data_IF_595059852737
#
_entry.id   IF_595059852737
#
_cell.length_a   1.000
_cell.length_b   1.000
_cell.length_c   1.000
_cell.angle_alpha   90.00
_cell.angle_beta   90.00
_cell.angle_gamma   90.00
#
_symmetry.space_group_name_H-M   'P 1'
#
loop_
_entity.id
_entity.type
_entity.pdbx_description
1 polymer ?
#
# COMPACT_ATOMS: atom_id res chain seq x y z
N UNK A 1 -12.05 -27.14 11.58
CA UNK A 1 -12.28 -25.41 11.38
C UNK A 1 -11.15 -24.99 10.41
N UNK A 2 -11.38 -24.88 9.06
CA UNK A 2 -10.26 -24.19 8.03
C UNK A 2 -10.05 -22.96 8.26
N UNK A 3 -9.06 -22.60 9.21
CA UNK A 3 -8.53 -21.55 9.27
C UNK A 3 -7.96 -21.07 7.92
N UNK A 4 -8.42 -21.59 6.83
CA UNK A 4 -7.78 -21.19 5.11
C UNK A 4 -8.62 -20.26 4.35
N UNK A 5 -9.40 -20.26 4.79
CA UNK A 5 -10.70 -19.42 3.80
C UNK A 5 -9.99 -17.86 4.17
N UNK A 6 -9.54 -17.44 5.04
CA UNK A 6 -9.13 -16.24 5.46
C UNK A 6 -7.65 -15.39 5.16
N UNK A 7 -6.76 -16.62 4.84
CA UNK A 7 -5.56 -15.85 4.97
C UNK A 7 -5.09 -14.64 3.68
N UNK A 8 -4.73 -13.28 4.60
CA UNK A 8 -4.22 -12.47 3.76
C UNK A 8 -2.99 -12.64 3.11
N UNK A 9 -2.17 -13.46 3.44
CA UNK A 9 -0.71 -13.00 2.98
C UNK A 9 -0.76 -13.38 0.97
N UNK A 10 -1.52 -14.43 0.45
CA UNK A 10 -1.37 -14.48 -0.88
C UNK A 10 -1.60 -13.04 -1.53
N UNK A 11 -2.83 -12.24 -1.14
CA UNK A 11 -3.26 -11.04 -1.68
C UNK A 11 -2.07 -9.74 -1.06
N UNK A 12 -1.43 -9.88 -0.23
CA UNK A 12 -0.33 -9.04 0.34
C UNK A 12 1.02 -9.55 -0.73
N UNK A 13 1.08 -10.67 -0.69
CA UNK A 13 2.46 -10.79 -1.79
C UNK A 13 2.02 -10.51 -3.30
N UNK A 14 0.91 -10.51 -3.64
CA UNK A 14 0.77 -9.76 -4.88
C UNK A 14 1.20 -8.33 -5.13
N UNK A 15 0.52 -7.85 -4.03
CA UNK A 15 0.31 -6.17 -3.76
C UNK A 15 2.06 -6.26 -3.94
N UNK A 16 2.53 -6.56 -2.98
CA UNK A 16 4.24 -6.55 -3.01
C UNK A 16 4.72 -6.84 -4.28
N UNK A 17 4.26 -7.79 -5.05
CA UNK A 17 4.93 -7.77 -6.17
C UNK A 17 4.46 -6.81 -7.61
N UNK A 18 3.25 -7.00 -7.62
CA UNK A 18 3.00 -5.73 -8.28
C UNK A 18 3.85 -4.07 -7.88
N UNK A 19 3.88 -4.07 -6.49
CA UNK A 19 4.47 -2.56 -6.26
C UNK A 19 6.28 -2.63 -6.86
N UNK A 20 6.61 -3.57 -6.65
CA UNK A 20 7.98 -4.25 -7.71
C UNK A 20 8.17 -4.00 -8.99
N UNK A 21 6.97 -4.29 -9.60
CA UNK A 21 6.97 -4.38 -11.03
C UNK A 21 7.20 -2.79 -11.49
N UNK A 22 5.90 -2.01 -10.83
CA UNK A 22 5.92 -0.71 -11.49
C UNK A 22 7.04 0.56 -10.48
N UNK A 23 7.67 0.29 -9.32
CA UNK A 23 8.68 0.48 -9.01
C UNK A 23 10.05 0.44 -10.32
N UNK A 24 10.05 -0.75 -10.81
CA UNK A 24 10.77 -1.34 -12.40
C UNK A 24 10.90 -0.52 -12.74
N UNK A 25 9.60 -0.22 -13.56
CA UNK A 25 9.47 0.73 -14.78
C UNK A 25 9.73 2.12 -14.90
N UNK A 26 9.89 2.45 -13.49
CA UNK A 26 9.99 4.02 -13.50
C UNK A 26 11.12 5.16 -13.88
N UNK A 27 10.94 5.65 -15.23
CA UNK A 27 12.34 6.60 -15.68
C UNK A 27 12.64 7.23 -14.67
N UNK A 28 13.55 7.97 -15.13
CA UNK A 28 14.88 8.87 -14.10
C UNK A 28 14.13 10.56 -14.20
N UNK A 29 13.21 10.57 -15.40
CA UNK A 29 12.57 11.85 -16.24
C UNK A 29 11.34 11.82 -15.66
N UNK A 30 10.49 10.86 -14.89
CA UNK A 30 9.41 10.60 -14.60
C UNK A 30 9.48 11.01 -12.65
N UNK A 31 10.85 11.24 -12.09
CA UNK A 31 10.70 11.01 -10.67
C UNK A 31 9.89 12.20 -10.22
N UNK A 32 9.53 14.07 -10.92
CA UNK A 32 9.13 14.89 -10.42
C UNK A 32 7.52 15.14 -11.22
N UNK A 33 7.28 14.16 -11.56
CA UNK A 33 5.77 14.02 -12.28
C UNK A 33 4.84 14.13 -10.68
N UNK A 34 3.77 14.77 -11.03
CA UNK A 34 2.38 15.40 -9.94
C UNK A 34 2.29 13.59 -9.89
N UNK A 35 1.79 13.29 -8.55
CA UNK A 35 1.03 11.49 -8.68
C UNK A 35 -0.73 12.41 -8.19
N UNK A 36 -1.31 11.43 -8.28
CA UNK A 36 -2.91 11.35 -7.60
C UNK A 36 -3.01 11.88 -6.10
N UNK A 37 -2.03 11.31 -5.32
CA UNK A 37 -1.99 11.48 -4.14
C UNK A 37 -1.20 12.73 -3.83
N UNK A 38 -1.68 14.08 -3.65
CA UNK A 38 -1.20 15.69 -3.73
C UNK A 38 0.16 15.89 -2.51
N UNK A 39 0.29 14.82 -1.91
CA UNK A 39 1.46 15.13 -1.08
C UNK A 39 2.86 14.35 -1.78
N UNK A 40 2.75 14.02 -3.12
CA UNK A 40 4.19 13.16 -3.27
C UNK A 40 3.95 13.34 -4.78
N UNK A 41 5.13 13.87 -5.39
CA UNK A 41 5.34 13.61 -6.80
C UNK A 41 6.04 11.95 -6.75
N UNK A 42 6.26 11.30 -8.20
CA UNK A 42 6.68 9.94 -8.37
C UNK A 42 7.88 9.71 -7.05
N UNK A 43 9.29 10.80 -7.43
CA UNK A 43 9.76 10.72 -6.19
C UNK A 43 9.84 10.09 -5.35
N UNK A 44 8.83 10.97 -4.33
CA UNK A 44 8.95 11.28 -2.91
C UNK A 44 7.61 10.15 -2.43
N UNK A 45 6.87 9.46 -3.51
CA UNK A 45 5.94 8.56 -3.45
C UNK A 45 6.67 6.85 -3.72
N UNK A 46 8.06 6.77 -4.18
CA UNK A 46 9.10 5.83 -4.12
C UNK A 46 9.49 5.95 -3.35
N UNK A 47 9.85 7.42 -2.31
CA UNK A 47 10.35 7.40 -0.89
C UNK A 47 9.62 6.49 0.11
N UNK A 48 8.11 7.29 -0.07
CA UNK A 48 6.89 6.53 1.06
C UNK A 48 7.68 4.97 0.86
N UNK A 49 7.00 3.99 -0.26
CA UNK A 49 6.78 2.82 -0.61
C UNK A 49 7.84 2.27 0.71
N UNK A 50 9.57 2.69 -0.26
CA UNK A 50 9.81 2.27 0.95
C UNK A 50 10.10 2.53 2.36
N UNK A 51 9.42 3.08 2.78
CA UNK A 51 9.59 3.74 3.98
C UNK A 51 8.70 2.66 4.80
N UNK A 52 7.50 2.59 3.69
CA UNK A 52 5.89 1.33 4.40
C UNK A 52 6.77 0.16 4.38
N UNK A 53 7.48 -0.43 3.44
CA UNK A 53 7.92 -1.85 3.43
C UNK A 53 9.01 -2.01 4.48
N UNK A 54 9.68 -1.09 5.13
CA UNK A 54 10.13 -1.41 6.55
C UNK A 54 9.58 -0.99 7.68
N UNK A 55 8.05 -0.40 7.64
CA UNK A 55 6.83 -0.44 8.77
C UNK A 55 6.08 -1.59 8.71
N UNK A 56 6.35 -2.23 7.67
CA UNK A 56 5.62 -3.60 7.63
C UNK A 56 6.47 -4.57 8.07
N UNK A 57 7.72 -4.56 8.03
CA UNK A 57 8.74 -5.77 8.58
C UNK A 57 8.98 -5.14 9.73
N UNK A 58 8.73 -4.00 10.36
CA UNK A 58 8.74 -3.63 12.12
C UNK A 58 7.67 -3.27 12.85
N UNK A 59 6.41 -3.50 11.42
CA UNK A 59 5.35 -3.95 12.62
C UNK A 59 4.81 -5.45 12.73
N UNK A 60 5.17 -5.98 11.84
CA UNK A 60 4.51 -7.54 12.05
C UNK A 60 6.09 -8.23 12.99
N UNK A 61 6.85 -7.85 12.90
CA UNK A 61 7.73 -8.54 14.35
C UNK A 61 7.91 -7.84 15.62
N UNK A 62 6.76 -6.90 16.39
CA UNK A 62 6.11 -6.87 17.46
C UNK A 62 7.11 -5.35 17.33
N UNK A 63 7.61 -4.49 16.55
CA UNK A 63 8.29 -3.10 16.42
C UNK A 63 7.51 -1.91 16.67
N UNK A 64 8.23 -0.88 16.86
CA UNK A 64 7.29 0.38 16.82
C UNK A 64 7.10 0.88 15.34
N UNK A 65 6.21 1.27 14.64
CA UNK A 65 6.34 1.82 13.37
C UNK A 65 6.91 2.88 13.39
N UNK A 66 6.64 3.74 14.48
CA UNK A 66 6.90 5.33 14.27
C UNK A 66 8.45 5.67 14.72
N UNK A 67 9.08 4.39 14.70
CA UNK A 67 11.20 4.48 14.26
C UNK A 67 11.38 4.33 13.34
N UNK A 68 10.41 4.07 12.19
CA UNK A 68 10.81 4.51 10.86
C UNK A 68 10.78 5.71 10.47
N UNK A 69 10.77 6.23 9.74
CA UNK A 69 11.24 8.43 9.40
C UNK A 69 9.82 7.83 8.60
N UNK A 70 9.63 9.00 8.37
CA UNK A 70 8.11 9.51 7.62
C UNK A 70 8.36 9.06 6.00
N UNK A 71 9.48 9.22 5.61
CA UNK A 71 9.86 9.33 4.18
C UNK A 71 11.10 9.12 4.16
N UNK A 72 11.22 7.62 3.39
CA UNK A 72 12.88 7.43 2.83
C UNK A 72 13.84 8.09 1.34
N UNK A 73 14.69 9.00 1.94
CA UNK A 73 15.16 9.82 0.85
C UNK A 73 16.69 9.56 0.76
N UNK A 74 17.23 10.27 -0.49
CA UNK A 74 18.49 9.63 -1.08
C UNK A 74 18.88 8.28 -1.19
N UNK A 75 18.40 7.69 -1.98
CA UNK A 75 17.78 6.39 -2.18
C UNK A 75 18.55 5.91 -3.85
N UNK A 76 20.00 5.61 -4.34
CA UNK A 76 20.26 5.50 -5.96
C UNK A 76 19.54 5.01 -6.73
N UNK A 77 19.41 4.13 -5.96
CA UNK A 77 18.71 2.78 -6.71
C UNK A 77 17.43 1.72 -5.99
N UNK A 78 16.60 2.89 -6.02
CA UNK A 78 14.98 2.13 -5.32
C UNK A 78 14.64 0.95 -5.67
N UNK A 79 14.77 0.30 -7.21
CA UNK A 79 14.56 -0.87 -7.43
C UNK A 79 15.24 -2.64 -5.97
N UNK A 80 16.52 -2.11 -6.45
CA UNK A 80 17.47 -2.76 -5.42
C UNK A 80 17.11 -2.66 -3.78
N UNK A 81 16.65 -1.31 -3.60
CA UNK A 81 16.82 -0.91 -1.78
C UNK A 81 14.59 -1.61 -1.98
N UNK A 82 14.29 -1.43 -2.69
CA UNK A 82 12.76 -2.58 -2.19
C UNK A 82 12.84 -3.88 -2.84
N UNK A 83 13.48 -4.78 -3.57
CA UNK A 83 13.99 -5.68 -3.18
C UNK A 83 14.23 -6.25 -1.81
N UNK A 84 15.36 -6.18 -1.22
CA UNK A 84 15.95 -6.43 -0.06
C UNK A 84 15.18 -6.11 0.91
N UNK A 85 14.50 -5.40 1.22
CA UNK A 85 13.06 -4.93 2.18
C UNK A 85 12.02 -5.97 1.78
N UNK A 86 11.77 -6.21 0.47
CA UNK A 86 11.06 -7.29 0.36
C UNK A 86 11.37 -8.55 0.89
N UNK A 87 12.48 -9.00 0.76
CA UNK A 87 13.34 -9.84 1.24
C UNK A 87 12.98 -10.39 2.90
N UNK A 88 13.22 -9.24 3.39
CA UNK A 88 12.77 -9.50 4.62
C UNK A 88 11.71 -9.17 4.90
N UNK A 89 10.51 -8.76 4.60
CA UNK A 89 8.61 -8.94 4.62
C UNK A 89 8.80 -10.40 4.54
N UNK A 90 9.51 -11.12 2.96
CA UNK A 90 9.14 -12.26 3.29
C UNK A 90 9.43 -13.55 4.39
N UNK A 91 10.65 -12.93 4.59
CA UNK A 91 11.21 -13.89 5.86
C UNK A 91 10.49 -14.10 6.85
N UNK A 92 9.63 -12.41 7.95
CA UNK A 92 8.98 -12.48 8.72
C UNK A 92 7.33 -13.10 8.47
N UNK A 93 6.89 -12.96 7.00
CA UNK A 93 5.61 -13.77 6.73
C UNK A 93 5.80 -15.48 6.98
N UNK A 94 6.80 -15.96 6.72
CA UNK A 94 7.27 -17.52 7.38
C UNK A 94 7.24 -17.96 8.34
N UNK A 95 7.05 -16.24 9.26
CA UNK A 95 6.88 -16.88 10.74
C UNK A 95 6.03 -17.28 11.49
N UNK A 96 5.98 -18.90 12.14
CA UNK A 96 4.69 -19.20 12.79
C UNK A 96 3.84 -18.32 13.31
N UNK A 97 2.47 -17.86 13.77
CA UNK A 97 1.58 -17.24 14.68
C UNK A 97 2.14 -15.42 14.07
N UNK A 98 2.63 -15.06 13.43
CA UNK A 98 2.95 -13.83 12.07
C UNK A 98 1.49 -13.56 12.43
N UNK A 99 0.21 -13.58 11.74
CA UNK A 99 -1.08 -13.50 11.28
C UNK A 99 -1.80 -13.32 12.99
N UNK A 100 -1.80 -13.96 14.01
CA UNK A 100 -2.22 -13.82 15.04
C UNK A 100 -1.31 -12.72 16.31
N UNK A 101 -0.07 -11.95 15.95
CA UNK A 101 1.03 -11.69 16.65
C UNK A 101 0.12 -10.20 16.69
N UNK A 102 -0.08 -9.71 17.61
CA UNK A 102 -0.15 -7.90 17.95
C UNK A 102 0.45 -7.29 17.23
N UNK A 103 0.38 -6.57 16.56
CA UNK A 103 1.47 -5.27 15.33
C UNK A 103 0.66 -3.84 16.27
N UNK A 104 1.44 -3.08 16.07
CA UNK A 104 1.25 -1.41 16.32
C UNK A 104 1.31 -0.62 15.00
N UNK A 105 0.29 -0.02 14.13
CA UNK A 105 0.05 0.65 13.52
C UNK A 105 0.33 2.40 13.79
N UNK A 106 0.87 3.02 13.09
CA UNK A 106 0.51 4.42 13.49
C UNK A 106 -0.46 4.91 13.62
N UNK A 107 -2.08 3.97 13.47
CA UNK A 107 -3.11 4.76 13.78
C UNK A 107 -3.92 3.66 14.65
N UNK A 108 -3.44 2.29 15.34
CA UNK A 108 -3.76 1.79 16.40
C UNK A 108 -3.13 0.39 16.35
N UNK A 109 -3.93 -0.22 16.93
CA UNK A 109 -2.97 -1.87 17.68
C UNK A 109 -4.07 -2.81 17.17
N UNK A 110 -3.43 -3.94 16.35
CA UNK A 110 -4.59 -4.91 15.47
C UNK A 110 -3.75 -6.60 15.35
N UNK A 111 -4.41 -7.44 14.91
CA UNK A 111 -3.55 -8.85 14.86
C UNK A 111 -3.20 -8.74 13.31
N UNK A 112 -1.63 -9.34 13.36
CA UNK A 112 -1.08 -9.31 12.15
C UNK A 112 -2.01 -9.54 11.16
N UNK A 113 -2.99 -10.51 10.90
CA UNK A 113 -3.55 -10.42 9.21
C UNK A 113 -4.39 -9.50 9.38
N UNK A 114 -5.05 -8.54 10.05
CA UNK A 114 -5.58 -6.99 9.47
C UNK A 114 -4.74 -6.14 9.46
N UNK A 115 -3.25 -5.85 9.75
CA UNK A 115 -2.21 -5.37 9.76
C UNK A 115 -1.74 -5.33 8.17
N UNK A 116 -1.48 -7.08 8.12
CA UNK A 116 -1.39 -7.30 6.14
C UNK A 116 -2.64 -6.89 5.34
N UNK A 117 -3.77 -6.80 5.59
CA UNK A 117 -5.08 -6.35 4.72
C UNK A 117 -4.98 -5.17 4.93
N UNK A 118 -4.37 -4.09 5.81
CA UNK A 118 -4.40 -2.78 5.54
C UNK A 118 -3.19 -2.45 5.02
N UNK A 119 -1.96 -3.06 4.73
CA UNK A 119 -0.92 -2.65 3.97
C UNK A 119 -0.98 -2.46 2.65
N UNK A 120 -1.98 -4.05 2.26
CA UNK A 120 -2.24 -4.54 1.29
C UNK A 120 -2.84 -3.53 0.32
N UNK A 121 -4.08 -2.56 1.21
CA UNK A 121 -4.23 -1.76 0.97
C UNK A 121 -3.53 -0.34 0.16
N UNK A 122 -2.86 -0.13 1.34
CA UNK A 122 -2.06 0.86 1.07
C UNK A 122 -0.55 0.62 -0.16
N UNK A 123 -0.51 -0.53 -0.53
CA UNK A 123 0.46 -0.96 -1.19
C UNK A 123 -0.07 -0.95 -2.79
N UNK A 124 -1.47 -1.76 -2.52
CA UNK A 124 -2.20 -1.19 -3.86
C UNK A 124 -2.74 -0.34 -4.64
N UNK A 125 -2.93 1.13 -3.62
CA UNK A 125 -3.40 2.01 -3.67
C UNK A 125 -2.93 3.17 -4.42
N UNK A 126 -1.06 2.98 -3.49
CA UNK A 126 -0.03 3.69 -4.05
C UNK A 126 0.82 3.38 -5.24
N UNK A 127 0.20 1.85 -5.54
CA UNK A 127 0.61 1.00 -7.07
C UNK A 127 -0.20 2.04 -8.00
N UNK A 128 -1.06 2.00 -7.73
CA UNK A 128 -1.97 3.20 -8.72
C UNK A 128 -1.62 4.18 -8.88
N UNK A 129 -1.30 5.03 -8.15
CA UNK A 129 -1.11 6.30 -7.86
C UNK A 129 0.54 6.60 -8.79
N UNK A 130 1.05 5.93 -8.64
CA UNK A 130 2.56 5.26 -9.15
C UNK A 130 2.40 4.70 -10.76
N UNK A 131 1.24 4.30 -11.29
CA UNK A 131 0.92 3.74 -12.19
C UNK A 131 0.24 4.73 -12.82
N UNK A 132 -0.70 5.90 -12.45
CA UNK A 132 -1.47 6.79 -12.95
C UNK A 132 -0.32 7.93 -13.30
N UNK A 133 0.51 8.55 -12.44
CA UNK A 133 1.73 9.51 -12.88
C UNK A 133 2.14 9.28 -14.39
N UNK A 134 2.79 8.02 -14.00
CA UNK A 134 3.54 6.99 -15.27
C UNK A 134 2.99 6.71 -16.87
N UNK A 135 1.35 6.63 -16.72
CA UNK A 135 0.62 5.93 -17.50
C UNK A 135 0.73 4.61 -18.25
N UNK A 136 0.55 3.66 -17.02
CA UNK A 136 0.99 2.06 -16.95
C UNK A 136 0.16 1.31 -15.94
N UNK A 137 -1.27 2.26 -16.20
CA UNK A 137 -2.34 1.79 -15.49
C UNK A 137 -2.92 -0.06 -16.27
N UNK A 138 -2.42 0.01 -17.38
CA UNK A 138 -2.72 -1.64 -17.99
C UNK A 138 -1.78 -2.35 -17.40
N UNK A 139 -0.96 -2.16 -16.51
CA UNK A 139 0.01 -3.24 -15.67
C UNK A 139 -0.20 -3.78 -14.45
N UNK A 140 -1.26 -3.14 -13.87
CA UNK A 140 -2.57 -3.36 -12.65
C UNK A 140 -3.24 -4.27 -12.24
N UNK A 141 -3.16 -5.45 -11.56
CA UNK A 141 -3.86 -6.72 -11.26
C UNK A 141 -4.99 -5.87 -10.86
N UNK A 142 -6.54 -5.86 -11.09
CA UNK A 142 -7.46 -5.56 -10.77
C UNK A 142 -7.94 -6.67 -9.59
N UNK A 143 -7.67 -7.87 -9.24
CA UNK A 143 -8.01 -8.33 -8.16
C UNK A 143 -7.72 -7.70 -7.47
N UNK A 144 -6.86 -6.97 -7.12
CA UNK A 144 -5.95 -6.53 -6.07
C UNK A 144 -6.95 -5.27 -5.70
N UNK A 145 -7.74 -4.82 -6.22
CA UNK A 145 -8.44 -3.34 -6.01
C UNK A 145 -9.62 -3.41 -6.00
N UNK A 146 -9.95 -5.02 -6.31
CA UNK A 146 -11.20 -5.57 -6.50
C UNK A 146 -11.28 -6.41 -4.48
N UNK A 147 -10.23 -6.43 -4.33
CA UNK A 147 -9.65 -6.89 -2.76
C UNK A 147 -10.06 -6.34 -1.65
N UNK A 148 -9.13 -5.20 -2.24
CA UNK A 148 -9.22 -4.24 -1.01
C UNK A 148 -10.22 -3.20 -1.18
N UNK A 149 -10.96 -3.09 -1.83
CA UNK A 149 -12.25 -1.89 -1.83
C UNK A 149 -12.93 -2.34 -0.45
N UNK A 150 -13.52 -3.18 -0.30
CA UNK A 150 -14.52 -3.95 1.20
C UNK A 150 -13.66 -3.71 2.02
N UNK A 151 -12.25 -3.89 2.43
CA UNK A 151 -11.58 -3.17 3.15
C UNK A 151 -11.65 -2.05 3.81
N UNK A 152 -11.19 -1.53 2.84
CA UNK A 152 -10.90 -0.03 2.93
C UNK A 152 -12.25 0.71 3.32
N UNK A 153 -13.29 0.52 2.67
CA UNK A 153 -14.92 0.86 3.32
C UNK A 153 -15.09 0.30 4.59
N UNK A 154 -14.58 -0.37 4.67
CA UNK A 154 -14.64 -0.58 6.47
C UNK A 154 -14.04 -0.29 7.17
N UNK A 155 -12.49 0.29 6.81
CA UNK A 155 -11.70 0.77 7.90
C UNK A 155 -11.95 2.16 7.92
N UNK A 156 -12.13 2.69 6.02
CA UNK A 156 -12.21 4.25 6.25
C UNK A 156 -13.46 4.54 5.84
N UNK A 157 -14.33 5.18 7.17
CA UNK A 157 -16.00 5.52 6.64
C UNK A 157 -16.03 6.67 5.86
N UNK A 158 -17.36 6.57 5.05
CA UNK A 158 -17.79 8.29 4.36
C UNK A 158 -17.15 9.37 5.32
N UNK A 159 -17.32 9.55 6.40
CA UNK A 159 -17.17 11.12 7.23
C UNK A 159 -17.05 10.05 8.44
N UNK A 160 -16.11 10.98 9.38
CA UNK A 160 -15.27 12.31 8.64
C UNK A 160 -14.48 11.90 7.75
N UNK A 161 -13.44 13.03 6.86
CA UNK A 161 -12.43 13.05 6.36
C UNK A 161 -11.37 14.30 6.58
N UNK A 162 -10.49 13.40 6.38
CA UNK A 162 -9.46 15.12 6.44
C UNK A 162 -9.15 15.51 7.95
N UNK A 163 -7.82 16.00 8.81
CA UNK A 163 -7.30 16.47 9.51
C UNK A 163 -6.73 14.95 9.90
N UNK A 164 -7.27 14.58 10.95
CA UNK A 164 -6.75 12.92 11.32
C UNK A 164 -7.17 11.68 10.90
N UNK A 165 -7.92 12.03 9.62
CA UNK A 165 -8.21 10.79 8.85
C UNK A 165 -7.28 11.46 7.85
N UNK A 166 -6.44 10.67 7.02
CA UNK A 166 -5.71 11.44 6.22
C UNK A 166 -6.00 10.44 4.51
N UNK A 167 -7.48 10.93 4.29
CA UNK A 167 -8.22 10.52 3.22
C UNK A 167 -9.02 12.21 2.91
N UNK A 168 -8.99 12.32 1.81
CA UNK A 168 -9.22 13.47 1.00
C UNK A 168 -11.26 12.61 1.20
N UNK A 169 -12.56 13.66 0.90
CA UNK A 169 -13.46 13.48 0.52
C UNK A 169 -13.85 12.47 -0.56
N UNK A 170 -14.62 11.19 -0.71
CA UNK A 170 -14.99 10.13 -1.62
C UNK A 170 -15.04 10.81 -2.99
N UNK A 171 -14.67 10.64 -3.80
CA UNK A 171 -15.09 11.03 -5.24
C UNK A 171 -15.57 10.21 -6.04
N UNK A 172 -17.30 10.66 -6.38
CA UNK A 172 -17.82 9.50 -7.13
C UNK A 172 -17.47 9.15 -8.39
N UNK A 173 -17.31 7.87 -8.34
CA UNK A 173 -17.08 7.53 -9.79
C UNK A 173 -18.03 6.74 -10.43
N UNK A 174 -18.12 6.41 -11.90
CA UNK A 174 -19.55 5.52 -12.34
C UNK A 174 -19.43 4.16 -12.04
N UNK A 175 -20.79 3.10 -12.06
CA UNK A 175 -20.75 2.46 -11.28
C UNK A 175 -19.77 1.23 -12.17
N UNK A 176 -19.66 1.24 -13.47
CA UNK A 176 -18.83 0.20 -14.15
C UNK A 176 -17.74 1.20 -14.42
N UNK A 177 -17.28 1.89 -13.48
CA UNK A 177 -15.54 2.53 -13.59
C UNK A 177 -14.70 1.15 -13.11
N UNK A 178 -13.54 1.46 -13.65
CA UNK A 178 -12.44 0.09 -13.32
C UNK A 178 -12.39 0.18 -11.85
N UNK A 179 -12.22 -1.36 -11.48
CA UNK A 179 -11.85 -1.54 -9.82
C UNK A 179 -10.92 -1.31 -9.22
N UNK A 180 -9.76 0.16 -9.87
CA UNK A 180 -9.14 0.38 -9.41
C UNK A 180 -9.50 2.02 -9.25
N UNK A 181 -10.84 2.37 -10.43
CA UNK A 181 -11.02 3.93 -9.94
C UNK A 181 -11.72 3.80 -9.12
N UNK A 182 -12.76 2.69 -8.47
CA UNK A 182 -13.67 2.42 -7.58
C UNK A 182 -12.96 2.82 -6.48
N UNK A 183 -11.48 2.01 -6.04
CA UNK A 183 -10.78 2.51 -4.80
C UNK A 183 -10.44 3.71 -4.88
N UNK A 184 -10.01 4.18 -6.06
CA UNK A 184 -9.06 5.28 -5.93
C UNK A 184 -9.79 7.00 -5.67
N UNK A 185 -11.17 6.60 -6.08
CA UNK A 185 -12.18 7.57 -5.87
C UNK A 185 -12.61 7.15 -4.23
N UNK A 186 -12.49 6.14 -3.90
CA UNK A 186 -13.42 6.13 -2.38
C UNK A 186 -11.79 6.33 -1.60
N UNK A 187 -11.02 6.30 -1.40
CA UNK A 187 -9.76 7.42 -0.85
C UNK A 187 -9.76 8.69 -1.33
N UNK A 188 -10.53 9.10 -2.22
CA UNK A 188 -10.48 10.55 -2.54
C UNK A 188 -9.18 10.91 -3.43
N UNK A 189 -9.08 10.13 -4.32
CA UNK A 189 -8.10 10.80 -5.60
C UNK A 189 -9.38 10.87 -6.85
N UNK A 190 -9.11 11.35 -7.67
CA UNK A 190 -9.47 12.07 -9.03
C UNK A 190 -9.01 11.20 -10.32
N UNK A 191 -9.75 9.84 -10.68
CA UNK A 191 -9.24 9.00 -11.88
C UNK A 191 -9.46 9.65 -13.03
#
# INVERSE_FOLDING_TARGET
MNNFANDPRPMFVLALDQTQAMIDTVGADELTLPTPCPDYDVRTLLGHLLTVAGRINLALTGGNPLDIPTITTGVDDVPSAWKERRTAIDGTLAEDGVLGRICTLPWGTLPGAAAIGAYTGELTTHSWDLAKATGRTDLLDDSLAVYCLPLVQRAIPVEPRGGHVPFGPVVPVADDASPYDQLAGWQGRRP
#
